data_IF_934519414645
#
_entry.id   IF_934519414645
#
_cell.length_a   1.000
_cell.length_b   1.000
_cell.length_c   1.000
_cell.angle_alpha   90.00
_cell.angle_beta   90.00
_cell.angle_gamma   90.00
#
_symmetry.space_group_name_H-M   'P 1'
#
loop_
_entity.id
_entity.type
_entity.pdbx_description
1 polymer ?
#
# COMPACT_ATOMS: atom_id res chain seq x y z
N UNK A 1 10.77 14.58 6.58
CA UNK A 1 10.42 15.51 5.57
C UNK A 1 8.96 14.78 4.40
N UNK A 2 8.48 14.34 4.59
CA UNK A 2 6.83 13.90 4.25
C UNK A 2 6.48 15.53 2.67
N UNK A 3 7.19 14.56 1.49
CA UNK A 3 6.91 15.67 0.78
C UNK A 3 5.19 16.41 0.18
N UNK A 4 4.56 15.47 1.21
CA UNK A 4 3.12 15.90 0.93
C UNK A 4 2.92 16.64 1.86
N UNK A 5 3.37 16.99 3.45
CA UNK A 5 3.39 18.61 3.84
C UNK A 5 3.74 19.73 2.76
N UNK A 6 4.92 19.08 2.63
CA UNK A 6 5.27 20.67 1.92
C UNK A 6 4.52 21.18 0.44
N UNK A 7 4.04 19.61 -0.20
CA UNK A 7 3.22 19.94 -1.71
C UNK A 7 1.62 21.03 -0.93
N UNK A 8 1.46 20.41 0.36
CA UNK A 8 0.16 21.13 0.63
C UNK A 8 0.70 22.89 1.22
N UNK A 9 1.71 22.85 2.02
CA UNK A 9 2.27 24.07 2.47
C UNK A 9 2.56 25.55 1.03
N UNK A 10 3.13 24.77 -0.55
CA UNK A 10 3.41 25.22 -1.23
C UNK A 10 2.13 25.88 -2.16
N UNK A 11 0.66 24.96 -2.07
CA UNK A 11 -0.25 25.08 -2.44
C UNK A 11 -1.24 25.92 -1.60
N UNK A 12 -0.86 26.37 -0.23
CA UNK A 12 -1.96 26.92 -0.05
C UNK A 12 -1.46 28.01 1.15
N UNK A 13 -0.29 27.87 1.41
CA UNK A 13 0.32 29.41 1.67
C UNK A 13 0.92 30.23 0.54
N UNK A 14 1.89 29.48 -0.39
CA UNK A 14 3.05 29.95 -1.51
C UNK A 14 1.85 30.52 -2.59
N UNK A 15 0.66 29.60 -2.67
CA UNK A 15 -0.45 29.85 -3.62
C UNK A 15 0.31 29.20 -5.32
N UNK A 16 0.95 28.58 -5.54
CA UNK A 16 1.72 28.06 -6.59
C UNK A 16 1.00 26.87 -7.02
N UNK A 17 1.36 27.47 -8.30
CA UNK A 17 0.82 26.45 -9.39
C UNK A 17 1.54 24.52 -9.39
N UNK A 18 0.67 23.48 -9.43
CA UNK A 18 0.65 22.41 -9.82
C UNK A 18 1.73 22.05 -10.45
N UNK A 19 2.32 22.67 -11.25
CA UNK A 19 3.38 22.53 -12.21
C UNK A 19 4.91 22.98 -11.73
N UNK A 20 4.59 24.29 -10.64
CA UNK A 20 6.16 24.69 -9.84
C UNK A 20 6.25 24.01 -8.65
N UNK A 21 4.94 23.62 -7.94
CA UNK A 21 4.46 22.54 -6.98
C UNK A 21 5.53 21.53 -7.56
N UNK A 22 5.29 20.64 -8.53
CA UNK A 22 6.22 19.56 -8.88
C UNK A 22 7.63 19.57 -9.30
N UNK A 23 7.98 20.96 -9.60
CA UNK A 23 9.44 21.56 -9.91
C UNK A 23 10.38 20.99 -8.97
N UNK A 24 9.14 22.11 -7.71
CA UNK A 24 10.12 22.23 -5.93
C UNK A 24 10.31 20.78 -4.96
N UNK A 25 8.86 19.90 -5.76
CA UNK A 25 8.95 18.52 -4.22
C UNK A 25 9.63 17.72 -5.49
N UNK A 26 9.60 17.70 -6.65
CA UNK A 26 10.59 16.79 -7.76
C UNK A 26 9.28 15.49 -7.70
N UNK A 27 8.26 15.88 -8.22
CA UNK A 27 7.16 14.83 -7.71
C UNK A 27 6.20 15.10 -8.90
N UNK A 28 5.92 14.02 -10.07
CA UNK A 28 5.37 14.60 -11.11
C UNK A 28 3.57 15.20 -10.89
N UNK A 29 3.04 16.11 -11.88
CA UNK A 29 1.85 17.16 -11.43
C UNK A 29 0.77 16.42 -11.51
N UNK A 30 0.79 14.59 -11.83
CA UNK A 30 -0.40 14.55 -11.44
C UNK A 30 0.17 13.69 -10.22
N UNK A 31 0.66 13.28 -9.57
CA UNK A 31 0.77 13.09 -8.12
C UNK A 31 0.59 14.31 -7.19
N UNK A 32 0.91 15.23 -7.77
CA UNK A 32 0.48 16.47 -6.85
C UNK A 32 -0.90 17.07 -6.52
N UNK A 33 -1.37 16.56 -7.82
CA UNK A 33 -3.28 16.51 -8.13
C UNK A 33 -3.89 15.57 -7.60
N UNK A 34 -3.49 14.35 -7.46
CA UNK A 34 -4.16 13.28 -6.80
C UNK A 34 -3.79 13.56 -5.15
N UNK A 35 -2.66 14.19 -4.55
CA UNK A 35 -2.19 14.18 -3.42
C UNK A 35 -3.62 15.65 -2.57
N UNK A 36 -3.42 16.54 -3.76
CA UNK A 36 -4.24 17.42 -3.34
C UNK A 36 -5.95 17.00 -3.42
N UNK A 37 -6.53 16.10 -4.35
CA UNK A 37 -7.71 15.48 -4.48
C UNK A 37 -8.03 14.64 -3.24
N UNK A 38 -6.84 14.06 -2.49
CA UNK A 38 -7.31 12.92 -1.68
C UNK A 38 -7.27 13.69 -0.17
N UNK A 39 -6.03 14.96 -0.23
CA UNK A 39 -6.82 15.53 0.85
C UNK A 39 -7.93 16.63 1.17
N UNK A 40 -8.41 17.08 -0.10
CA UNK A 40 -9.92 17.33 0.22
C UNK A 40 -10.58 16.26 0.36
N UNK A 41 -10.50 15.36 -0.22
CA UNK A 41 -11.80 14.03 0.87
C UNK A 41 -11.36 13.50 1.64
N UNK A 42 -9.71 13.63 2.49
CA UNK A 42 -9.62 13.19 3.71
C UNK A 42 -10.19 13.91 4.68
N UNK A 43 -10.47 14.77 4.58
CA UNK A 43 -11.88 16.17 5.38
C UNK A 43 -10.66 16.88 6.50
N UNK A 44 -9.69 16.71 6.43
CA UNK A 44 -8.14 17.74 7.01
C UNK A 44 -8.83 19.05 6.48
N UNK A 45 -8.42 20.28 7.21
CA UNK A 45 -7.34 21.31 6.89
C UNK A 45 -6.40 21.54 6.63
N UNK A 46 -6.13 22.33 5.88
CA UNK A 46 -4.85 23.31 5.84
C UNK A 46 -5.14 24.91 6.91
N UNK A 47 -4.61 25.11 7.51
CA UNK A 47 -3.86 24.87 8.46
C UNK A 47 -3.98 23.17 9.23
N UNK A 48 -2.58 22.44 9.15
CA UNK A 48 -3.19 21.26 9.97
C UNK A 48 -2.98 21.62 11.02
N UNK A 49 -3.52 20.91 12.15
CA UNK A 49 -3.43 21.43 13.56
C UNK A 49 -1.72 20.81 14.18
N UNK A 50 -0.98 21.29 14.91
CA UNK A 50 0.27 20.74 15.36
C UNK A 50 0.21 19.23 15.99
N UNK A 51 -0.63 18.43 16.21
CA UNK A 51 -0.67 17.34 16.71
C UNK A 51 -1.05 16.38 15.39
N UNK A 52 -0.89 17.26 14.13
CA UNK A 52 -1.15 16.26 13.01
C UNK A 52 -0.17 15.21 12.42
N UNK A 53 0.65 14.37 12.67
CA UNK A 53 1.93 13.69 12.51
C UNK A 53 2.30 13.33 11.00
N UNK A 54 3.17 13.49 10.09
CA UNK A 54 3.39 13.17 9.24
C UNK A 54 3.00 11.50 8.59
N UNK A 55 2.85 10.73 9.75
CA UNK A 55 2.29 9.01 9.63
C UNK A 55 0.40 9.41 8.96
N UNK A 56 0.35 10.11 10.03
CA UNK A 56 -1.28 10.63 10.07
C UNK A 56 -1.90 10.98 8.77
N UNK A 57 -0.86 12.05 7.87
CA UNK A 57 -1.21 12.68 6.91
C UNK A 57 -1.20 11.69 5.45
N UNK A 58 0.23 11.55 5.61
CA UNK A 58 0.06 10.32 5.17
C UNK A 58 -1.02 8.51 4.84
N UNK A 59 -1.50 8.24 5.95
CA UNK A 59 -2.56 7.75 6.05
C UNK A 59 -3.89 8.43 5.41
N UNK A 60 -4.10 9.67 5.77
CA UNK A 60 -5.18 10.04 5.03
C UNK A 60 -5.37 10.60 4.12
N UNK A 61 -4.23 10.84 2.83
CA UNK A 61 -4.13 10.92 1.76
C UNK A 61 -4.17 9.04 1.19
N UNK A 62 -3.47 8.36 1.55
CA UNK A 62 -2.91 7.07 1.17
C UNK A 62 -4.18 6.25 1.49
N UNK A 63 -5.53 6.59 2.35
CA UNK A 63 -6.40 5.61 2.72
C UNK A 63 -6.85 4.26 2.42
N UNK A 64 -6.34 4.05 1.19
CA UNK A 64 -6.68 2.58 0.05
C UNK A 64 -5.54 2.30 -0.10
N UNK A 65 -4.40 2.39 -0.08
CA UNK A 65 -3.37 1.52 -0.90
C UNK A 65 -2.58 0.81 0.60
N UNK A 66 -2.88 1.17 1.31
CA UNK A 66 -2.55 -0.21 2.60
C UNK A 66 -3.83 -1.64 1.75
N UNK A 67 -3.35 -2.02 1.09
CA UNK A 67 -4.05 -3.13 0.59
C UNK A 67 -3.05 -4.06 1.54
N UNK A 68 -3.07 -4.09 2.75
CA UNK A 68 -2.97 -5.17 3.64
C UNK A 68 -4.24 -5.85 3.55
N UNK A 69 -4.34 -6.48 2.13
CA UNK A 69 -5.26 -7.49 2.41
C UNK A 69 -4.26 -8.57 3.26
N UNK A 70 -4.74 -8.68 4.49
CA UNK A 70 -4.27 -9.55 5.28
C UNK A 70 -4.41 -11.30 4.99
N UNK A 71 -3.30 -11.34 3.85
CA UNK A 71 -3.48 -12.59 3.21
C UNK A 71 -3.15 -13.66 4.10
N UNK A 72 -3.59 -14.71 4.57
CA UNK A 72 -3.31 -15.17 5.01
C UNK A 72 -1.99 -16.37 4.75
N UNK A 73 -0.95 -16.27 5.77
CA UNK A 73 0.27 -17.01 5.54
C UNK A 73 -0.29 -18.22 5.81
N UNK A 74 0.15 -19.37 4.80
CA UNK A 74 0.66 -20.86 4.53
C UNK A 74 1.23 -21.23 5.45
N UNK A 75 0.62 -22.44 6.35
CA UNK A 75 1.76 -22.82 6.92
C UNK A 75 2.97 -23.89 6.28
N UNK A 76 4.06 -23.59 5.75
CA UNK A 76 5.06 -23.62 5.02
C UNK A 76 5.69 -24.58 5.65
N UNK A 77 5.86 -25.03 6.51
CA UNK A 77 6.39 -26.32 7.58
C UNK A 77 5.46 -27.44 7.23
N UNK A 78 4.08 -27.26 7.61
CA UNK A 78 3.23 -28.51 7.06
C UNK A 78 3.33 -28.60 5.55
N UNK A 79 2.98 -27.27 4.63
CA UNK A 79 3.30 -27.94 3.52
C UNK A 79 4.34 -28.42 2.86
N UNK A 80 5.78 -28.27 3.43
CA UNK A 80 7.23 -28.81 3.62
C UNK A 80 6.82 -30.56 3.87
N UNK A 81 6.37 -30.80 4.53
CA UNK A 81 5.88 -32.11 5.53
C UNK A 81 5.33 -32.96 3.83
N UNK A 82 4.28 -32.19 3.55
CA UNK A 82 2.84 -32.74 2.67
C UNK A 82 3.58 -33.18 1.42
N UNK A 83 4.65 -32.30 0.86
CA UNK A 83 5.16 -31.86 -0.32
C UNK A 83 6.40 -33.08 -0.45
N UNK A 84 6.64 -33.89 0.80
CA UNK A 84 7.26 -35.42 0.63
C UNK A 84 6.66 -36.33 0.66
N UNK A 85 5.40 -36.48 0.54
CA UNK A 85 4.53 -37.72 0.25
C UNK A 85 4.41 -38.09 -1.44
N UNK A 86 4.40 -39.21 -1.82
CA UNK A 86 4.25 -39.66 -3.36
C UNK A 86 2.90 -39.00 -3.74
N UNK A 87 3.20 -37.71 -5.08
CA UNK A 87 2.02 -37.11 -5.72
C UNK A 87 1.64 -35.82 -5.61
N UNK A 88 2.36 -35.64 -4.49
CA UNK A 88 2.22 -34.04 -3.97
C UNK A 88 3.03 -33.39 -4.34
N UNK A 89 2.28 -32.04 -4.95
CA UNK A 89 3.17 -31.27 -5.54
C UNK A 89 2.42 -30.01 -5.03
N UNK A 90 3.57 -28.64 -5.06
CA UNK A 90 3.52 -27.25 -4.77
C UNK A 90 2.19 -26.50 -5.25
N UNK A 91 1.92 -27.00 -6.42
CA UNK A 91 0.63 -26.91 -7.47
C UNK A 91 -0.36 -27.16 -6.42
N UNK A 92 -0.91 -28.58 -6.55
CA UNK A 92 -1.68 -28.92 -5.72
C UNK A 92 -2.26 -28.72 -4.06
N UNK A 93 -0.95 -28.57 -3.51
CA UNK A 93 -0.97 -27.66 -1.81
C UNK A 93 -1.02 -26.02 -2.12
N UNK A 94 -1.32 -25.61 -3.34
CA UNK A 94 -1.60 -24.28 -2.93
C UNK A 94 -3.35 -24.16 -3.89
N UNK A 95 -3.20 -25.06 -4.43
CA UNK A 95 -4.84 -24.91 -4.95
C UNK A 95 -5.63 -25.44 -3.41
N UNK A 96 -5.64 -26.65 -2.59
CA UNK A 96 -6.21 -26.66 -1.48
C UNK A 96 -5.93 -25.43 -0.58
N UNK A 97 -4.80 -24.88 -0.55
CA UNK A 97 -4.80 -23.74 0.69
C UNK A 97 -5.33 -22.32 -0.24
N UNK A 98 -5.94 -22.43 -1.58
CA UNK A 98 -6.91 -21.06 -1.58
C UNK A 98 -8.01 -22.08 -1.93
N UNK A 99 -8.38 -23.05 -2.02
CA UNK A 99 -9.72 -23.55 -2.05
C UNK A 99 -10.93 -23.18 -0.77
N UNK A 100 -9.94 -23.21 0.64
CA UNK A 100 -10.05 -22.46 1.57
C UNK A 100 -10.52 -21.69 1.59
N UNK A 101 -9.82 -20.31 1.15
CA UNK A 101 -10.61 -18.93 1.39
C UNK A 101 -9.30 -18.49 0.05
N UNK A 102 -10.49 -18.02 -1.15
CA UNK A 102 -10.11 -17.64 -2.21
C UNK A 102 -9.72 -15.89 -1.90
N UNK A 103 -10.48 -15.25 -1.07
CA UNK A 103 -10.72 -14.00 -0.87
C UNK A 103 -8.97 -13.48 -0.24
N UNK A 104 -8.57 -14.26 0.73
CA UNK A 104 -7.62 -14.30 1.38
C UNK A 104 -5.82 -15.48 1.03
N UNK A 105 -6.32 -15.40 0.21
CA UNK A 105 -5.73 -16.39 -0.62
C UNK A 105 -4.37 -15.72 -0.83
N UNK A 106 -3.23 -15.98 -1.45
CA UNK A 106 -1.96 -15.71 -1.98
C UNK A 106 -2.22 -16.25 -3.15
N UNK A 107 -2.02 -15.67 -4.24
CA UNK A 107 -1.32 -16.04 -5.94
C UNK A 107 -0.60 -17.04 -6.11
N UNK A 108 -0.39 -18.06 -7.02
CA UNK A 108 0.73 -19.07 -7.00
C UNK A 108 1.57 -18.28 -6.95
N UNK A 109 2.40 -16.94 -8.05
CA UNK A 109 3.85 -16.50 -7.70
C UNK A 109 4.28 -15.98 -6.99
N UNK A 110 3.09 -15.57 -5.66
CA UNK A 110 3.88 -15.25 -4.80
C UNK A 110 3.61 -16.19 -3.50
N UNK A 111 2.57 -17.07 -3.66
CA UNK A 111 2.75 -18.53 -3.11
C UNK A 111 4.65 -19.21 -3.12
N UNK A 112 4.95 -18.77 -4.16
CA UNK A 112 6.30 -19.60 -4.16
C UNK A 112 7.48 -18.79 -4.12
N UNK A 113 7.41 -17.48 -3.68
CA UNK A 113 8.42 -16.00 -3.68
C UNK A 113 8.38 -16.86 -1.97
N UNK A 114 7.12 -16.60 -1.33
CA UNK A 114 7.34 -16.87 0.29
C UNK A 114 7.34 -18.28 0.63
N UNK A 115 7.83 -19.37 -0.43
CA UNK A 115 8.20 -20.52 0.34
C UNK A 115 9.94 -20.78 0.15
N UNK A 116 10.37 -19.71 -0.98
CA UNK A 116 12.03 -19.70 -1.20
C UNK A 116 12.57 -18.61 -0.12
N UNK A 117 11.83 -18.15 1.04
CA UNK A 117 12.37 -17.24 1.90
C UNK A 117 12.86 -18.19 2.70
#
# INVERSE_FOLDING_TARGET
>A
MSKIRDILRLRFDAGLSLRDISKCCSVGPATVSEILSRFATSGLSWPLLEQTSDTELEKAVYKGKNSSRHKRQPDFALMHQELKRKGMTKLLLWQEYRDLDTATAYGYTQFCEHYQT
#
